data_IF_395574449906
#
_entry.id   IF_395574449906
#
_cell.length_a   1.000
_cell.length_b   1.000
_cell.length_c   1.000
_cell.angle_alpha   90.00
_cell.angle_beta   90.00
_cell.angle_gamma   90.00
#
_symmetry.space_group_name_H-M   'P 1'
#
loop_
_entity.id
_entity.type
_entity.pdbx_description
1 polymer ?
#
# COMPACT_ATOMS: atom_id res chain seq x y z
N UNK A 1 -24.18 21.65 -1.66
CA UNK A 1 -22.90 21.31 -1.02
C UNK A 1 -22.04 20.06 -1.92
N UNK A 2 -20.97 20.29 -2.44
CA UNK A 2 -19.64 19.52 -3.23
C UNK A 2 -19.12 18.63 -2.40
N UNK A 3 -19.35 17.44 -2.69
CA UNK A 3 -18.37 16.26 -2.00
C UNK A 3 -16.88 17.22 -2.13
N UNK A 4 -16.15 16.90 -0.97
CA UNK A 4 -15.04 16.96 -0.68
C UNK A 4 -13.95 16.24 -1.41
N UNK A 5 -12.83 16.67 -2.38
CA UNK A 5 -12.41 15.51 -2.71
C UNK A 5 -11.61 14.64 -1.92
N UNK A 6 -12.00 13.08 -1.97
CA UNK A 6 -10.80 11.90 -0.87
C UNK A 6 -9.89 11.81 -2.28
N UNK A 7 -9.02 11.88 -0.97
CA UNK A 7 -7.34 11.74 -1.26
C UNK A 7 -6.68 10.36 -0.89
N UNK A 8 -5.87 9.49 -1.90
CA UNK A 8 -5.16 8.70 -1.42
C UNK A 8 -3.21 8.87 -1.32
N UNK A 9 -3.05 8.37 -0.41
CA UNK A 9 -1.26 8.38 -0.45
C UNK A 9 -0.69 7.07 -1.96
N UNK A 10 0.23 7.80 -1.91
CA UNK A 10 0.68 6.45 -2.92
C UNK A 10 2.51 6.60 -2.48
N UNK A 11 2.68 5.17 -2.44
CA UNK A 11 4.47 4.82 -1.82
C UNK A 11 4.61 4.05 -3.17
N UNK A 12 6.17 4.32 -3.48
CA UNK A 12 6.57 3.88 -4.41
C UNK A 12 7.78 2.41 -3.88
N UNK A 13 8.22 1.16 -4.61
CA UNK A 13 9.16 0.47 -4.69
C UNK A 13 10.82 0.97 -4.85
N UNK A 14 11.54 0.10 -4.43
CA UNK A 14 13.11 0.48 -5.23
C UNK A 14 12.85 0.38 -6.71
N UNK A 15 14.06 0.95 -7.07
CA UNK A 15 14.41 1.25 -8.55
C UNK A 15 13.21 2.05 -9.55
N UNK A 16 12.09 2.61 -9.22
CA UNK A 16 11.97 3.24 -10.72
C UNK A 16 11.25 4.83 -9.71
N UNK A 17 12.68 5.15 -9.20
CA UNK A 17 13.32 6.56 -9.36
C UNK A 17 14.40 7.10 -9.91
N UNK A 18 14.37 7.62 -11.67
CA UNK A 18 14.89 8.61 -11.84
C UNK A 18 13.91 8.96 -13.43
N UNK A 19 13.27 8.16 -14.60
CA UNK A 19 13.82 8.68 -15.95
C UNK A 19 11.64 9.23 -15.91
N UNK A 20 10.55 8.96 -15.16
CA UNK A 20 9.80 9.21 -15.27
C UNK A 20 9.07 10.35 -14.83
N UNK A 21 9.45 10.78 -13.72
CA UNK A 21 9.03 12.43 -13.43
C UNK A 21 9.94 12.32 -11.85
N UNK A 22 10.60 13.80 -12.31
CA UNK A 22 11.58 14.56 -11.11
C UNK A 22 11.38 15.79 -11.33
N UNK A 23 11.69 16.55 -10.04
CA UNK A 23 12.52 16.20 -9.04
C UNK A 23 11.95 17.18 -7.40
N UNK A 24 12.24 16.10 -6.68
CA UNK A 24 12.91 16.54 -5.41
C UNK A 24 12.81 15.43 -4.20
N UNK A 25 13.28 14.16 -3.96
CA UNK A 25 13.95 13.48 -2.55
C UNK A 25 14.75 12.97 -2.87
N UNK A 26 15.71 13.00 -2.20
CA UNK A 26 16.74 12.01 -2.67
C UNK A 26 16.58 10.51 -1.12
N UNK A 27 16.16 9.52 -1.93
CA UNK A 27 16.20 8.40 -1.06
C UNK A 27 17.05 7.21 -1.13
N UNK A 28 17.55 6.74 0.10
CA UNK A 28 18.73 6.02 0.48
C UNK A 28 18.27 4.48 0.40
N UNK A 29 18.61 3.59 -0.33
CA UNK A 29 18.20 2.06 -0.69
C UNK A 29 17.84 1.02 0.31
N UNK A 30 17.19 0.60 0.21
CA UNK A 30 16.63 -0.67 0.64
C UNK A 30 16.61 -1.85 -0.37
N UNK A 31 17.61 -2.93 -0.04
CA UNK A 31 17.81 -3.91 -1.19
C UNK A 31 16.68 -4.91 -0.76
N UNK A 32 15.89 -5.25 -1.62
CA UNK A 32 14.94 -6.14 -1.81
C UNK A 32 15.49 -7.85 -2.23
N UNK A 33 16.97 -7.69 -2.04
CA UNK A 33 17.28 -9.08 -2.15
C UNK A 33 17.64 -9.63 -0.37
N UNK A 34 16.65 -10.72 -0.72
CA UNK A 34 16.11 -11.36 1.00
C UNK A 34 16.78 -10.74 1.95
N UNK A 35 15.79 -9.79 2.92
CA UNK A 35 16.38 -9.48 4.28
C UNK A 35 17.10 -10.65 5.01
N UNK A 36 18.37 -10.25 5.36
CA UNK A 36 18.97 -10.68 6.11
C UNK A 36 18.17 -11.12 7.32
N UNK A 37 18.06 -12.49 8.41
CA UNK A 37 17.11 -12.53 8.99
C UNK A 37 17.34 -11.74 10.20
N UNK A 38 18.15 -11.20 10.51
CA UNK A 38 19.01 -10.95 11.63
C UNK A 38 19.51 -9.44 11.90
N UNK A 39 19.32 -8.86 10.38
CA UNK A 39 19.71 -7.11 10.07
C UNK A 39 18.36 -6.41 10.40
N UNK A 40 18.16 -5.03 11.27
CA UNK A 40 17.46 -4.15 10.99
C UNK A 40 17.83 -3.25 9.59
N UNK A 41 16.62 -3.13 9.17
CA UNK A 41 16.24 -2.16 7.45
C UNK A 41 17.04 -0.53 8.49
N UNK A 42 17.94 -0.49 7.77
CA UNK A 42 18.18 1.30 7.88
C UNK A 42 17.47 2.14 7.65
N UNK A 43 17.01 2.76 8.08
CA UNK A 43 16.26 3.87 7.50
C UNK A 43 14.64 3.79 7.43
N UNK A 44 14.21 2.74 8.01
CA UNK A 44 12.97 2.57 8.38
C UNK A 44 12.15 3.40 9.18
N UNK A 45 12.43 3.41 10.03
CA UNK A 45 12.04 4.83 11.41
C UNK A 45 12.17 6.05 10.19
N UNK A 46 13.11 6.51 9.77
CA UNK A 46 12.98 7.87 9.43
C UNK A 46 11.90 7.78 8.18
N UNK A 47 11.87 6.66 7.38
CA UNK A 47 10.68 6.78 6.15
C UNK A 47 9.20 6.76 7.12
N UNK A 48 9.06 6.00 7.86
CA UNK A 48 7.32 6.05 8.34
C UNK A 48 7.33 7.35 8.83
N UNK A 49 8.47 7.87 9.70
CA UNK A 49 7.71 9.20 10.59
C UNK A 49 7.69 10.03 8.82
N UNK A 50 8.96 10.37 8.36
CA UNK A 50 8.28 10.86 6.87
C UNK A 50 6.92 10.58 6.24
N UNK A 51 6.33 9.44 6.48
CA UNK A 51 5.21 9.56 6.04
C UNK A 51 4.15 9.94 7.05
N UNK A 52 4.27 9.70 8.33
CA UNK A 52 3.54 10.41 9.06
C UNK A 52 3.31 11.73 9.15
N UNK A 53 4.38 12.50 8.86
CA UNK A 53 4.53 14.13 8.64
C UNK A 53 3.58 14.40 7.61
N UNK A 54 3.76 13.37 6.10
CA UNK A 54 2.60 13.69 5.10
C UNK A 54 1.03 13.90 5.66
N UNK A 55 0.83 12.59 6.26
CA UNK A 55 -0.49 12.05 6.29
C UNK A 55 -1.26 13.33 7.43
N UNK A 56 -0.10 14.04 8.30
CA UNK A 56 -0.53 15.56 9.13
C UNK A 56 -0.52 16.35 8.57
N UNK A 57 0.28 16.73 7.31
CA UNK A 57 -0.15 17.91 6.54
C UNK A 57 -1.25 18.27 5.43
N UNK A 58 -1.07 17.07 5.02
CA UNK A 58 -1.59 16.59 3.42
C UNK A 58 -2.71 15.76 3.78
N UNK A 59 -3.39 15.20 4.97
CA UNK A 59 -4.86 14.55 4.92
C UNK A 59 -5.99 15.54 5.13
N UNK A 60 -6.87 14.88 5.32
CA UNK A 60 -6.78 12.96 5.52
C UNK A 60 -7.12 12.43 4.16
N UNK A 61 -6.33 11.67 4.26
CA UNK A 61 -6.47 10.31 3.23
C UNK A 61 -7.39 9.27 3.28
N UNK A 62 -8.05 9.24 2.60
CA UNK A 62 -9.16 7.53 2.89
C UNK A 62 -8.47 6.85 2.26
N UNK A 63 -7.52 6.16 1.91
CA UNK A 63 -7.07 5.50 1.65
C UNK A 63 -5.16 5.23 1.22
N UNK A 64 -4.23 3.83 1.31
CA UNK A 64 -3.17 4.22 1.03
C UNK A 64 -3.05 3.20 -0.29
N UNK A 65 -2.01 3.59 -1.22
CA UNK A 65 -1.05 2.31 -2.08
C UNK A 65 0.38 2.44 -1.93
N UNK A 66 0.26 1.30 -1.81
CA UNK A 66 2.13 0.84 -1.93
C UNK A 66 2.62 0.17 -3.12
N UNK A 67 3.81 -0.32 -3.67
CA UNK A 67 4.25 -0.95 -4.89
C UNK A 67 5.85 -1.73 -3.94
N UNK A 68 5.92 -2.91 -3.93
CA UNK A 68 6.89 -3.71 -3.56
C UNK A 68 7.57 -3.46 -2.08
N UNK A 69 8.08 -2.82 -1.77
CA UNK A 69 8.69 -2.49 -0.51
C UNK A 69 7.69 -1.23 -0.06
N UNK A 70 7.60 -0.18 -0.92
CA UNK A 70 6.07 0.75 -0.41
C UNK A 70 4.98 -0.14 -0.49
N UNK A 71 4.29 -0.99 -0.77
CA UNK A 71 3.30 -2.00 -0.56
C UNK A 71 3.95 -2.63 1.83
N UNK A 72 4.85 -3.16 1.40
CA UNK A 72 5.43 -3.23 3.12
C UNK A 72 5.24 -2.06 3.88
N UNK A 73 6.05 -0.96 3.67
CA UNK A 73 5.33 0.44 4.23
C UNK A 73 3.60 0.29 4.44
N UNK A 74 3.12 0.57 3.22
CA UNK A 74 1.83 0.53 3.54
C UNK A 74 1.20 0.17 4.63
N UNK A 75 1.77 -1.72 4.93
CA UNK A 75 0.96 -2.28 5.72
C UNK A 75 1.20 -2.03 6.71
N UNK A 76 2.31 -1.43 7.37
CA UNK A 76 2.51 -0.66 8.35
C UNK A 76 2.26 0.23 9.02
N UNK A 77 1.67 1.44 8.45
CA UNK A 77 1.18 2.56 8.21
C UNK A 77 -0.44 2.40 8.28
N UNK A 78 -0.89 1.48 8.14
CA UNK A 78 -2.60 0.72 8.13
C UNK A 78 -2.03 0.64 9.38
N UNK A 79 -1.35 -0.66 10.40
CA UNK A 79 -1.49 -1.08 11.22
C UNK A 79 -0.80 -0.02 12.39
N UNK A 80 -0.07 1.09 11.93
CA UNK A 80 0.21 2.32 12.99
C UNK A 80 -1.29 3.38 13.65
N UNK A 81 -1.86 3.45 12.09
CA UNK A 81 -2.97 4.49 12.67
C UNK A 81 -3.73 4.01 13.23
N UNK A 82 -4.02 2.71 13.05
CA UNK A 82 -5.48 1.67 13.27
C UNK A 82 -5.00 1.51 15.14
N UNK A 83 -4.07 1.01 15.25
CA UNK A 83 -3.59 0.42 16.69
C UNK A 83 -2.77 1.66 17.92
N UNK A 84 -2.87 3.12 17.30
CA UNK A 84 -2.44 4.09 18.26
C UNK A 84 -1.80 3.80 19.13
N UNK A 85 -0.51 4.05 19.00
CA UNK A 85 0.19 4.01 19.95
C UNK A 85 1.79 3.72 20.14
N UNK A 86 2.86 3.13 20.67
CA UNK A 86 4.31 2.72 20.33
C UNK A 86 4.70 1.81 19.68
N UNK A 87 4.99 1.94 18.43
CA UNK A 87 5.07 0.06 18.02
C UNK A 87 6.72 0.46 17.30
N UNK A 88 7.43 -0.62 17.80
CA UNK A 88 8.90 -0.38 17.25
C UNK A 88 9.51 0.85 17.29
N UNK A 89 9.26 1.03 18.56
CA UNK A 89 10.04 2.20 18.97
C UNK A 89 9.51 3.84 18.21
N UNK A 90 8.86 3.51 17.06
CA UNK A 90 8.47 4.76 16.88
C UNK A 90 6.22 5.27 17.69
N UNK A 91 6.52 6.30 17.54
CA UNK A 91 5.75 7.20 18.77
C UNK A 91 4.86 7.47 17.47
N UNK A 92 3.15 7.16 17.63
CA UNK A 92 2.42 7.98 16.33
C UNK A 92 2.38 9.26 16.79
N UNK A 93 2.52 10.18 15.66
CA UNK A 93 2.53 11.80 16.01
C UNK A 93 1.29 12.43 15.23
N UNK A 94 0.83 11.73 14.21
CA UNK A 94 -0.13 12.18 13.30
C UNK A 94 -1.50 12.49 14.00
N UNK A 95 -2.47 13.54 13.79
CA UNK A 95 -4.03 13.08 14.33
C UNK A 95 -4.73 12.34 12.81
N UNK A 96 -4.18 12.08 12.16
CA UNK A 96 -4.30 11.64 10.88
C UNK A 96 -5.94 10.63 11.65
N UNK A 97 -6.67 10.12 11.03
CA UNK A 97 -7.73 9.01 10.77
C UNK A 97 -7.43 7.69 10.64
N UNK A 98 -7.82 6.51 11.09
CA UNK A 98 -7.65 5.62 10.58
C UNK A 98 -7.87 5.48 8.69
N UNK A 99 -6.82 4.61 8.10
CA UNK A 99 -7.66 4.75 6.78
C UNK A 99 -8.47 3.46 6.77
N UNK A 100 -9.23 3.94 5.56
CA UNK A 100 -10.80 3.30 4.98
C UNK A 100 -10.03 1.68 4.76
N UNK A 101 -8.79 1.92 3.91
CA UNK A 101 -8.30 0.55 3.23
C UNK A 101 -7.07 1.01 2.56
N UNK A 102 -6.17 -0.07 2.19
CA UNK A 102 -4.87 -0.02 2.07
C UNK A 102 -4.55 -0.97 0.63
N UNK A 103 -3.62 -0.57 -0.23
CA UNK A 103 -3.42 -1.72 -1.51
C UNK A 103 -2.01 -1.79 -1.42
N UNK A 104 -1.59 -3.11 -1.43
CA UNK A 104 -0.25 -3.46 -1.41
C UNK A 104 -0.28 -4.55 -2.62
N UNK A 105 0.17 -3.93 -3.83
CA UNK A 105 1.02 -4.10 -4.82
C UNK A 105 1.79 -4.66 -5.24
N UNK A 106 1.91 -6.40 -4.79
CA UNK A 106 3.20 -6.91 -5.06
C UNK A 106 4.32 -6.80 -3.59
N UNK A 107 3.24 -6.42 -2.70
CA UNK A 107 3.56 -6.17 -0.95
C UNK A 107 4.72 -7.58 -0.85
N UNK A 108 5.38 -7.53 0.28
CA UNK A 108 5.66 -8.63 1.14
C UNK A 108 5.62 -7.70 2.83
N UNK A 109 5.95 -8.97 4.08
CA UNK A 109 6.03 -8.97 4.88
C UNK A 109 7.53 -8.54 6.04
N UNK A 110 8.24 -8.02 6.53
CA UNK A 110 9.26 -7.49 6.99
C UNK A 110 9.46 -8.94 8.01
N UNK A 111 10.21 -9.85 7.84
CA UNK A 111 10.60 -10.81 8.31
C UNK A 111 11.44 -11.04 10.11
N UNK A 112 12.33 -9.76 10.02
CA UNK A 112 12.92 -9.56 11.36
C UNK A 112 11.69 -9.40 12.40
N UNK A 113 11.99 -10.38 13.64
CA UNK A 113 11.42 -10.58 15.01
C UNK A 113 11.30 -9.26 15.51
N UNK A 114 12.01 -7.66 14.91
CA UNK A 114 11.61 -7.03 15.79
C UNK A 114 10.65 -5.99 15.59
N UNK A 115 10.16 -6.59 14.23
CA UNK A 115 8.99 -5.55 13.18
C UNK A 115 7.51 -6.23 13.43
N UNK A 116 7.64 -7.59 14.04
CA UNK A 116 6.51 -8.22 14.62
C UNK A 116 5.03 -7.62 15.02
N UNK A 117 5.66 -6.42 16.11
CA UNK A 117 4.87 -5.68 16.21
C UNK A 117 4.00 -4.91 15.44
N UNK A 118 4.65 -4.40 14.35
CA UNK A 118 3.53 -3.94 12.98
C UNK A 118 2.81 -4.60 12.97
N UNK A 119 2.66 -6.32 12.62
CA UNK A 119 2.18 -7.13 12.26
C UNK A 119 1.13 -7.88 13.51
N UNK A 120 0.83 -7.76 14.67
CA UNK A 120 0.52 -8.39 15.78
C UNK A 120 -0.17 -7.35 17.05
N UNK A 121 -1.50 -7.30 17.16
CA UNK A 121 -2.27 -7.97 16.65
C UNK A 121 -2.31 -8.04 15.07
N UNK A 122 -3.75 -8.81 14.33
CA UNK A 122 -3.69 -8.68 12.63
C UNK A 122 -4.11 -7.30 12.72
N UNK A 123 -3.80 -6.58 10.97
CA UNK A 123 -4.11 -5.93 10.83
C UNK A 123 -5.49 -5.68 10.82
N UNK A 124 -6.51 -4.77 11.50
CA UNK A 124 -8.02 -4.66 10.89
C UNK A 124 -8.12 -3.73 9.82
N UNK A 125 -7.57 -3.26 9.52
CA UNK A 125 -7.60 -1.85 7.95
C UNK A 125 -7.59 -3.10 6.81
N UNK A 126 -8.99 -3.02 6.02
CA UNK A 126 -8.92 -4.09 5.16
C UNK A 126 -8.25 -4.02 3.76
N UNK A 127 -7.21 -4.61 3.60
CA UNK A 127 -5.89 -4.43 2.65
C UNK A 127 -6.16 -5.52 1.61
N UNK A 128 -6.39 -5.04 0.39
CA UNK A 128 -6.18 -5.49 -1.23
C UNK A 128 -4.58 -6.09 -1.43
N UNK A 129 -4.36 -7.29 -1.80
CA UNK A 129 -2.83 -7.71 -2.16
C UNK A 129 -3.10 -8.16 -3.62
N UNK A 130 -2.06 -7.55 -4.58
CA UNK A 130 -1.49 -8.69 -5.63
C UNK A 130 -0.52 -9.01 -5.68
N UNK A 131 -0.03 -10.43 -5.86
CA UNK A 131 0.56 -11.64 -6.49
C UNK A 131 0.64 -11.95 -7.30
N UNK A 132 1.41 -11.71 -8.13
CA UNK A 132 2.08 -12.32 -9.45
C UNK A 132 2.51 -13.94 -8.80
N UNK A 133 2.63 -14.98 -9.43
CA UNK A 133 2.69 -16.40 -9.34
C UNK A 133 3.86 -17.01 -9.54
N UNK A 134 4.16 -15.58 -10.56
CA UNK A 134 5.72 -16.14 -11.40
C UNK A 134 6.38 -15.00 -10.77
N UNK A 135 6.50 -14.45 -9.65
CA UNK A 135 7.73 -13.59 -9.19
C UNK A 135 8.67 -14.31 -8.42
N UNK A 136 10.13 -14.11 -9.21
CA UNK A 136 11.46 -14.79 -8.95
C UNK A 136 11.81 -13.69 -7.73
N UNK A 137 11.69 -12.57 -7.38
CA UNK A 137 11.91 -11.53 -6.69
C UNK A 137 11.25 -12.06 -5.35
N UNK A 138 10.00 -11.83 -4.98
CA UNK A 138 10.07 -12.18 -3.91
C UNK A 138 8.77 -13.25 -3.87
N UNK A 139 9.05 -14.32 -3.31
CA UNK A 139 8.33 -15.69 -3.62
C UNK A 139 6.52 -15.52 -3.30
N UNK A 140 5.91 -15.83 -3.80
CA UNK A 140 4.50 -16.00 -3.66
C UNK A 140 3.78 -16.38 -2.01
N UNK A 141 4.57 -17.31 -1.47
CA UNK A 141 4.69 -17.44 -0.21
C UNK A 141 5.65 -16.16 0.60
N UNK A 142 6.05 -15.79 0.12
CA UNK A 142 6.13 -14.16 1.39
C UNK A 142 5.33 -13.38 1.18
N UNK A 143 5.15 -13.17 -0.61
CA UNK A 143 3.81 -12.25 -0.34
C UNK A 143 2.44 -12.55 0.41
N UNK A 144 1.95 -14.27 0.27
CA UNK A 144 0.82 -14.28 1.31
C UNK A 144 0.89 -14.55 2.59
N UNK A 145 2.21 -14.24 3.70
CA UNK A 145 3.01 -14.16 4.89
C UNK A 145 2.09 -12.53 5.02
N UNK A 146 2.47 -11.46 4.64
CA UNK A 146 1.85 -10.39 4.58
C UNK A 146 0.04 -10.48 4.84
N UNK A 147 -0.66 -11.24 3.63
CA UNK A 147 -2.01 -10.64 3.99
C UNK A 147 -2.56 -11.99 5.11
N UNK A 148 -2.12 -12.86 5.11
CA UNK A 148 -2.14 -13.56 6.38
C UNK A 148 -2.42 -13.05 7.81
N UNK A 149 -1.20 -11.87 8.13
CA UNK A 149 -1.41 -10.80 8.71
C UNK A 149 -2.48 -9.75 9.02
N UNK A 150 -2.97 -10.13 7.85
CA UNK A 150 -4.77 -8.98 7.74
C UNK A 150 -5.54 -10.16 8.39
N UNK A 151 -6.39 -9.07 8.68
CA UNK A 151 -8.21 -9.51 9.05
C UNK A 151 -9.22 -9.83 8.04
N UNK A 152 -8.70 -8.92 7.14
CA UNK A 152 -9.50 -8.38 5.41
C UNK A 152 -8.55 -8.70 4.64
N UNK A 153 -8.20 -9.77 3.91
CA UNK A 153 -7.23 -9.45 3.29
C UNK A 153 -8.23 -10.04 1.50
N UNK A 154 -7.96 -8.85 0.61
CA UNK A 154 -8.72 -9.37 -0.13
C UNK A 154 -7.73 -9.54 -1.44
N UNK A 155 -7.44 -11.00 -2.38
CA UNK A 155 -6.10 -10.95 -2.82
C UNK A 155 -6.37 -11.51 -3.97
N UNK A 156 -5.93 -10.82 -5.02
CA UNK A 156 -5.68 -11.04 -6.47
C UNK A 156 -4.72 -11.14 -7.11
N UNK A 157 -4.63 -12.58 -7.51
CA UNK A 157 -3.59 -13.55 -8.17
C UNK A 157 -3.06 -13.27 -9.46
N UNK A 158 -2.23 -13.13 -10.16
CA UNK A 158 -2.07 -13.48 -11.58
C UNK A 158 -1.30 -13.94 -12.13
N UNK A 159 -1.17 -14.20 -13.63
CA UNK A 159 0.02 -15.11 -14.05
C UNK A 159 1.52 -14.24 -14.62
N UNK A 160 1.92 -13.57 -13.57
CA UNK A 160 3.24 -12.59 -13.60
C UNK A 160 3.84 -12.36 -12.56
N UNK A 161 4.57 -11.71 -12.50
CA UNK A 161 6.12 -11.59 -11.79
C UNK A 161 5.83 -9.90 -11.05
N UNK A 162 7.38 -9.86 -10.14
CA UNK A 162 7.22 -8.70 -9.68
C UNK A 162 6.98 -7.06 -10.29
N UNK A 163 5.94 -6.92 -10.43
CA UNK A 163 5.59 -5.68 -11.33
C UNK A 163 3.35 -5.27 -10.90
N UNK A 164 3.33 -4.75 -11.24
CA UNK A 164 1.67 -4.08 -11.52
C UNK A 164 1.23 -4.46 -12.31
N UNK A 165 -0.12 -5.21 -12.45
CA UNK A 165 -0.55 -5.92 -13.81
C UNK A 165 -0.49 -4.91 -15.02
N UNK A 166 -0.45 -5.21 -16.46
CA UNK A 166 -0.74 -4.24 -17.00
C UNK A 166 -1.33 -4.84 -18.74
N UNK A 167 -1.55 -4.20 -19.71
CA UNK A 167 -2.28 -4.46 -20.74
C UNK A 167 -3.65 -5.07 -20.29
N UNK A 168 -4.28 -6.46 -20.73
CA UNK A 168 -4.99 -7.45 -21.25
C UNK A 168 -5.65 -7.24 -19.11
N UNK A 169 -4.03 -7.87 -18.43
CA UNK A 169 -4.16 -8.22 -16.83
C UNK A 169 -4.82 -6.85 -16.24
N UNK A 170 -4.59 -5.39 -16.61
CA UNK A 170 -5.35 -4.37 -16.49
C UNK A 170 -6.87 -4.27 -16.31
N UNK A 171 -7.45 -4.72 -16.93
CA UNK A 171 -8.87 -5.06 -17.04
C UNK A 171 -9.25 -5.71 -16.01
N UNK A 172 -8.55 -7.28 -15.60
CA UNK A 172 -9.19 -7.29 -14.79
C UNK A 172 -8.82 -7.25 -13.09
N UNK A 173 -7.40 -6.73 -13.25
CA UNK A 173 -6.99 -5.98 -11.69
C UNK A 173 -8.16 -4.97 -11.39
N UNK A 174 -8.89 -4.13 -12.20
CA UNK A 174 -9.46 -2.98 -12.33
C UNK A 174 -10.82 -3.71 -11.46
N UNK A 175 -11.57 -4.25 -12.24
CA UNK A 175 -12.47 -5.05 -11.96
C UNK A 175 -12.57 -5.42 -10.56
N UNK A 176 -11.51 -6.40 -10.31
CA UNK A 176 -11.51 -6.85 -8.95
C UNK A 176 -11.07 -5.49 -7.72
N UNK A 177 -10.31 -4.58 -8.13
CA UNK A 177 -10.29 -3.40 -7.33
C UNK A 177 -11.42 -2.64 -6.88
N UNK A 178 -11.91 -2.40 -8.34
CA UNK A 178 -13.19 -1.63 -7.99
C UNK A 178 -14.54 -2.43 -7.02
N UNK A 179 -14.13 -3.60 -7.38
CA UNK A 179 -15.01 -4.29 -6.54
C UNK A 179 -14.69 -4.07 -4.90
N UNK A 180 -13.43 -4.43 -4.35
CA UNK A 180 -12.29 -3.78 -3.38
C UNK A 180 -13.01 -2.90 -3.00
N UNK A 181 -12.71 -1.62 -4.01
CA UNK A 181 -13.12 0.08 -3.31
C UNK A 181 -14.62 -0.06 -3.10
N UNK A 182 -15.67 -0.21 -3.84
CA UNK A 182 -17.24 -0.65 -3.60
C UNK A 182 -17.79 -1.32 -2.03
N UNK A 183 -16.95 -2.21 -1.70
CA UNK A 183 -17.33 -3.09 -0.84
C UNK A 183 -16.55 -2.34 0.83
N UNK A 184 -15.28 -1.86 0.81
CA UNK A 184 -14.63 -1.22 1.95
C UNK A 184 -15.13 0.51 2.18
N UNK A 185 -15.49 0.96 0.68
CA UNK A 185 -16.24 2.27 1.11
C UNK A 185 -17.94 2.33 0.97
N UNK A 186 -18.90 1.11 0.83
CA UNK A 186 -20.08 1.41 0.52
C UNK A 186 -20.77 1.95 -0.47
N UNK A 187 -20.29 1.71 -1.52
CA UNK A 187 -21.00 2.00 -2.82
C UNK A 187 -22.07 0.91 -3.04
N UNK A 188 -22.90 1.28 -3.85
CA UNK A 188 -23.92 0.43 -3.93
C UNK A 188 -23.87 -0.19 -5.61
N UNK A 189 -24.21 -1.05 -5.69
CA UNK A 189 -24.28 -2.12 -6.87
C UNK A 189 -24.94 -1.46 -8.41
N UNK A 190 -25.50 -0.41 -8.07
CA UNK A 190 -26.27 -0.10 -9.12
C UNK A 190 -26.29 1.41 -9.56
N UNK A 191 -25.12 1.91 -9.97
CA UNK A 191 -24.82 3.21 -10.29
C UNK A 191 -23.76 3.01 -11.92
N UNK A 192 -24.02 3.02 -13.11
CA UNK A 192 -23.07 2.96 -14.18
C UNK A 192 -22.41 4.26 -14.28
N UNK A 193 -21.29 4.26 -13.19
CA UNK A 193 -20.61 5.52 -13.30
C UNK A 193 -20.42 6.16 -14.36
N UNK A 194 -20.78 7.43 -14.77
CA UNK A 194 -20.44 7.58 -15.88
C UNK A 194 -18.94 8.36 -15.83
N UNK A 195 -18.03 8.30 -16.30
CA UNK A 195 -16.91 8.39 -16.22
C UNK A 195 -16.55 9.30 -17.60
N UNK A 196 -16.43 10.79 -16.84
CA UNK A 196 -16.41 12.13 -17.39
C UNK A 196 -15.31 11.97 -17.58
N UNK A 197 -14.68 11.75 -19.26
CA UNK A 197 -13.30 12.07 -19.87
C UNK A 197 -13.08 13.02 -19.95
N UNK A 198 -12.55 13.92 -18.90
CA UNK A 198 -11.97 15.31 -18.71
C UNK A 198 -10.96 16.07 -20.34
N UNK A 199 -10.73 14.84 -20.98
CA UNK A 199 -9.92 15.25 -22.34
C UNK A 199 -10.65 15.25 -23.54
N UNK A 200 -11.98 15.10 -23.71
CA UNK A 200 -12.82 15.03 -24.49
C UNK A 200 -13.68 16.31 -24.94
N UNK A 201 -13.79 17.01 -24.05
CA UNK A 201 -14.51 17.87 -23.94
C UNK A 201 -13.82 19.53 -24.17
N UNK A 202 -12.89 19.39 -25.27
CA UNK A 202 -12.11 20.11 -26.00
C UNK A 202 -12.07 20.07 -27.62
N UNK A 203 -13.47 20.10 -28.59
CA UNK A 203 -13.56 20.41 -29.93
C UNK A 203 -14.51 20.99 -30.58
#
# INVERSE_FOLDING_TARGET
MTAKPQKMLMLHGHGQSADIFRPKTSYQRVSGYGEPKHDEIRGLQRSIEHILDTLEQNGPFIGIVGFSSGAAITAIIASLLEKRGKIYGITLRTTHPQLRFAICLSGFKLENRCYESFYSPKIVTPIFHTIGVADATISPLQKKKLARRCKYPWIYEFCGGHYVPQSKEILELNGCLASFLREVLGVPISSPGVWVDIERTTS
#
